data_IF_754383451025
#
_entry.id   IF_754383451025
#
_cell.length_a   1.000
_cell.length_b   1.000
_cell.length_c   1.000
_cell.angle_alpha   90.00
_cell.angle_beta   90.00
_cell.angle_gamma   90.00
#
_symmetry.space_group_name_H-M   'P 1'
#
loop_
_entity.id
_entity.type
_entity.pdbx_description
1 polymer ?
#
# COMPACT_ATOMS: atom_id res chain seq x y z
N UNK A 1 20.33 -0.28 4.78
CA UNK A 1 20.32 -1.31 4.22
C UNK A 1 20.85 -2.10 2.95
N UNK A 2 21.96 -2.47 3.00
CA UNK A 2 22.87 -2.18 1.43
C UNK A 2 21.49 -3.58 0.82
N UNK A 3 20.59 -4.43 0.86
CA UNK A 3 20.27 -4.86 0.31
C UNK A 3 20.56 -6.50 -0.32
N UNK A 4 21.60 -6.69 0.45
CA UNK A 4 22.26 -8.22 0.63
C UNK A 4 21.76 -8.80 1.87
N UNK A 5 20.48 -9.85 1.49
CA UNK A 5 19.89 -10.59 2.53
C UNK A 5 20.30 -12.10 2.03
N UNK A 6 20.48 -12.94 3.50
CA UNK A 6 20.53 -14.12 3.65
C UNK A 6 19.04 -14.89 4.19
N UNK A 7 19.03 -16.07 3.90
CA UNK A 7 17.84 -16.48 4.58
C UNK A 7 18.26 -17.72 5.67
N UNK A 8 19.27 -18.16 5.59
CA UNK A 8 19.81 -18.88 6.69
C UNK A 8 19.84 -20.80 6.17
N UNK A 9 19.07 -20.81 4.45
CA UNK A 9 18.77 -21.71 4.06
C UNK A 9 19.83 -21.97 2.87
N UNK A 10 20.82 -21.46 3.34
CA UNK A 10 21.51 -21.33 1.89
C UNK A 10 21.25 -20.28 0.98
N UNK A 11 20.30 -19.77 0.70
CA UNK A 11 20.13 -19.14 -0.24
C UNK A 11 20.66 -17.20 0.41
N UNK A 12 21.43 -16.87 -0.61
CA UNK A 12 21.93 -15.09 -0.90
C UNK A 12 21.80 -14.29 -2.40
N UNK A 13 20.75 -13.21 -1.96
CA UNK A 13 20.85 -12.50 -2.94
C UNK A 13 20.91 -10.96 -2.75
N UNK A 14 20.76 -10.58 -3.73
CA UNK A 14 20.91 -9.07 -3.46
C UNK A 14 19.55 -8.20 -4.26
N UNK A 15 18.87 -7.61 -3.64
CA UNK A 15 17.76 -6.70 -3.91
C UNK A 15 17.57 -5.42 -4.47
N UNK A 16 16.62 -5.43 -5.51
CA UNK A 16 16.75 -4.13 -6.39
C UNK A 16 15.72 -3.60 -5.77
N UNK A 17 14.83 -4.03 -4.60
CA UNK A 17 13.83 -3.25 -4.06
C UNK A 17 14.33 -3.53 -2.32
N UNK A 18 15.47 -3.26 -2.36
CA UNK A 18 15.78 -3.19 -0.24
C UNK A 18 14.66 -2.27 -0.22
N UNK A 19 15.05 -2.43 1.32
CA UNK A 19 14.50 -1.51 2.25
C UNK A 19 14.98 0.08 2.20
N UNK A 20 13.86 0.64 1.86
CA UNK A 20 14.24 2.56 1.81
C UNK A 20 12.75 2.79 2.92
N UNK A 21 13.54 3.96 3.35
CA UNK A 21 13.10 5.06 4.13
C UNK A 21 12.13 6.15 3.72
N UNK A 22 13.23 6.44 2.14
CA UNK A 22 12.28 7.94 1.75
C UNK A 22 12.00 7.90 0.03
N UNK A 23 13.38 6.97 -0.79
CA UNK A 23 12.74 6.77 -1.57
C UNK A 23 11.96 7.70 -2.40
N UNK A 24 12.63 9.04 -2.72
CA UNK A 24 12.31 10.13 -3.31
C UNK A 24 11.14 10.54 -2.71
N UNK A 25 10.71 10.69 -1.75
CA UNK A 25 9.36 10.91 -1.30
C UNK A 25 8.35 10.01 -1.18
N UNK A 26 8.55 8.80 -2.09
CA UNK A 26 7.63 7.63 -2.44
C UNK A 26 7.62 7.04 -1.27
N UNK A 27 8.22 7.13 -0.45
CA UNK A 27 8.43 5.66 0.47
C UNK A 27 7.39 6.77 2.12
N UNK A 28 7.23 7.75 1.46
CA UNK A 28 6.50 8.42 2.88
C UNK A 28 5.37 9.30 2.33
N UNK A 29 5.10 9.02 0.95
CA UNK A 29 3.91 9.39 0.81
C UNK A 29 2.95 8.91 1.09
N UNK A 30 1.74 9.50 1.64
CA UNK A 30 0.19 8.55 2.20
C UNK A 30 -0.58 8.18 1.59
N UNK A 31 0.28 7.22 0.47
CA UNK A 31 -1.11 6.79 -0.72
C UNK A 31 -2.24 6.20 -0.36
N UNK A 32 -3.23 6.66 -0.95
CA UNK A 32 -4.84 6.15 -0.83
C UNK A 32 -4.62 5.04 -0.98
N UNK A 33 -4.50 4.39 -2.20
CA UNK A 33 -4.18 2.69 -3.01
C UNK A 33 -4.00 2.25 -1.50
N UNK A 34 -3.54 2.30 -0.46
CA UNK A 34 -2.28 1.62 0.15
C UNK A 34 -3.15 1.58 1.51
N UNK A 35 -3.69 2.54 2.02
CA UNK A 35 -5.18 2.36 3.00
C UNK A 35 -6.32 1.81 2.41
N UNK A 36 -6.45 1.96 1.41
CA UNK A 36 -7.76 1.36 0.75
C UNK A 36 -7.47 -0.43 1.02
N UNK A 37 -6.36 -0.75 0.69
CA UNK A 37 -5.94 -2.15 0.66
C UNK A 37 -5.69 -2.34 2.12
N UNK A 38 -5.29 -1.94 3.30
CA UNK A 38 -5.66 -2.36 4.52
C UNK A 38 -6.54 -2.59 4.52
N UNK A 39 -7.88 -1.84 4.17
CA UNK A 39 -9.38 -1.88 4.81
C UNK A 39 -9.27 -3.24 3.65
N UNK A 40 -9.37 -3.35 2.78
CA UNK A 40 -9.56 -4.61 2.19
C UNK A 40 -9.56 -5.74 2.70
N UNK A 41 -8.20 -5.80 3.12
CA UNK A 41 -7.61 -6.89 3.82
C UNK A 41 -8.32 -7.20 5.56
N UNK A 42 -8.49 -5.98 6.00
CA UNK A 42 -9.51 -6.18 7.25
C UNK A 42 -10.95 -6.51 6.86
N UNK A 43 -11.46 -6.39 5.78
CA UNK A 43 -12.30 -6.81 5.25
C UNK A 43 -12.41 -8.45 5.19
N UNK A 44 -11.25 -8.91 4.34
CA UNK A 44 -11.09 -10.08 4.58
C UNK A 44 -10.73 -11.52 5.32
N UNK A 45 -10.59 -10.53 6.62
CA UNK A 45 -10.07 -10.96 7.77
C UNK A 45 -11.43 -11.36 8.79
N UNK A 46 -12.28 -10.32 8.69
CA UNK A 46 -13.45 -9.87 9.31
C UNK A 46 -13.38 -8.82 10.27
N UNK A 47 -12.33 -8.06 10.49
CA UNK A 47 -12.33 -7.28 11.22
C UNK A 47 -12.96 -5.75 10.79
N UNK A 48 -12.96 -5.59 9.48
CA UNK A 48 -14.39 -4.81 9.29
C UNK A 48 -15.62 -5.70 8.34
N UNK A 49 -16.92 -5.70 8.88
CA UNK A 49 -18.14 -6.23 8.97
C UNK A 49 -18.72 -5.79 7.81
N UNK A 50 -18.57 -5.17 7.35
CA UNK A 50 -19.13 -4.65 5.77
C UNK A 50 -18.36 -3.52 4.86
N UNK A 51 -18.52 -3.48 4.21
CA UNK A 51 -18.00 -2.65 3.12
C UNK A 51 -17.91 -0.90 3.13
N UNK A 52 -16.97 -0.42 3.64
CA UNK A 52 -17.08 0.70 3.57
C UNK A 52 -16.97 1.71 2.55
N UNK A 53 -17.31 2.92 2.94
CA UNK A 53 -16.73 3.81 0.86
C UNK A 53 -15.31 4.38 1.73
N UNK A 54 -14.36 3.20 1.07
CA UNK A 54 -12.87 2.81 1.12
C UNK A 54 -12.30 3.98 0.64
N UNK A 55 -12.36 4.90 -0.15
CA UNK A 55 -12.26 5.75 -0.88
C UNK A 55 -12.03 7.29 -0.14
N UNK A 56 -13.30 7.15 0.38
CA UNK A 56 -13.60 8.34 1.73
C UNK A 56 -13.42 8.30 2.72
N UNK A 57 -12.89 6.98 3.38
CA UNK A 57 -12.33 6.50 4.21
C UNK A 57 -10.75 6.82 4.27
N UNK A 58 -9.89 6.82 3.38
CA UNK A 58 -8.44 6.66 3.20
C UNK A 58 -8.30 8.13 2.89
N UNK A 59 -8.97 9.22 2.45
CA UNK A 59 -8.98 10.44 1.82
C UNK A 59 -9.22 11.29 3.34
N UNK A 60 -10.11 10.68 4.49
CA UNK A 60 -10.24 11.43 5.30
C UNK A 60 -9.00 11.41 6.88
N UNK A 61 -8.30 10.14 6.30
CA UNK A 61 -7.26 9.52 7.44
C UNK A 61 -5.93 10.00 6.56
N UNK A 62 -5.64 9.94 5.25
CA UNK A 62 -4.62 9.85 4.68
C UNK A 62 -4.29 11.70 4.23
N UNK A 63 -3.80 12.49 5.33
CA UNK A 63 -3.75 14.12 4.89
C UNK A 63 -2.84 14.40 4.20
N UNK A 64 -3.24 13.92 2.71
CA UNK A 64 -2.24 14.33 1.41
C UNK A 64 -2.16 15.57 1.52
N UNK A 65 -3.31 16.46 1.36
CA UNK A 65 -2.95 17.96 1.23
C UNK A 65 -1.42 18.50 2.44
N UNK A 66 -1.76 17.65 3.60
CA UNK A 66 -1.12 18.55 4.79
C UNK A 66 0.25 18.00 4.20
N UNK A 67 0.20 16.76 4.40
CA UNK A 67 1.74 16.37 3.16
C UNK A 67 2.39 16.96 1.84
N UNK A 68 1.88 17.29 0.90
CA UNK A 68 1.85 18.48 0.26
C UNK A 68 2.46 19.39 0.65
N UNK A 69 1.84 19.99 1.18
CA UNK A 69 1.84 21.81 1.87
C UNK A 69 3.76 21.16 2.70
N UNK A 70 4.27 20.26 2.91
CA UNK A 70 5.03 19.78 3.49
C UNK A 70 6.71 20.02 2.72
N UNK A 71 5.97 18.74 1.79
CA UNK A 71 6.92 18.39 0.93
C UNK A 71 7.28 19.71 -0.31
N UNK A 72 6.38 20.64 -0.39
CA UNK A 72 6.49 22.34 -1.19
C UNK A 72 7.73 22.18 -0.28
N UNK A 73 7.40 23.08 1.22
CA UNK A 73 8.65 23.75 1.33
C UNK A 73 9.52 22.84 1.43
N UNK A 74 9.61 21.79 2.21
CA UNK A 74 10.79 20.95 1.78
C UNK A 74 11.67 20.33 0.66
N UNK A 75 11.05 20.83 -0.54
CA UNK A 75 11.68 20.60 -1.67
C UNK A 75 11.59 18.87 -2.14
N UNK A 76 10.22 18.45 -1.56
CA UNK A 76 10.21 16.45 -1.33
C UNK A 76 9.66 16.05 -2.75
N UNK A 77 10.26 15.89 -3.72
CA UNK A 77 8.92 15.13 -5.20
C UNK A 77 7.93 14.75 -4.73
N UNK A 78 6.72 15.27 -5.44
CA UNK A 78 5.18 14.97 -5.24
C UNK A 78 5.19 13.91 -6.18
N UNK A 79 3.93 12.94 -6.07
CA UNK A 79 4.14 11.69 -7.43
C UNK A 79 2.54 12.63 -7.88
N UNK A 80 2.74 11.98 -9.04
CA UNK A 80 1.12 12.90 -10.24
C UNK A 80 -0.28 12.33 -9.78
N UNK A 81 0.01 10.80 -8.78
CA UNK A 81 -1.20 10.70 -8.55
C UNK A 81 -0.92 10.34 -7.20
N UNK A 82 -2.58 10.18 -6.34
CA UNK A 82 -2.72 10.22 -5.23
C UNK A 82 -2.84 8.28 -5.06
N UNK A 83 -2.94 7.66 -6.23
CA UNK A 83 -2.64 6.23 -5.78
C UNK A 83 -1.57 5.54 -6.45
N UNK A 84 -0.91 4.37 -6.42
CA UNK A 84 -0.51 3.49 -6.74
C UNK A 84 -1.08 2.51 -7.51
N UNK A 85 -0.77 1.31 -8.45
CA UNK A 85 -0.57 -0.15 -8.55
C UNK A 85 0.36 -0.89 -7.54
N UNK A 86 0.28 -2.00 -7.06
CA UNK A 86 1.29 -3.17 -6.63
C UNK A 86 0.68 -4.62 -7.00
N UNK A 87 2.00 -5.07 -7.49
CA UNK A 87 1.84 -6.62 -7.71
C UNK A 87 2.30 -7.13 -6.70
N UNK A 88 1.66 -8.16 -6.13
CA UNK A 88 1.82 -9.08 -4.92
C UNK A 88 2.83 -10.51 -5.47
N UNK A 89 2.99 -11.30 -4.49
CA UNK A 89 3.81 -12.35 -4.28
C UNK A 89 3.66 -13.26 -5.20
N UNK A 90 1.71 -13.19 -4.86
CA UNK A 90 0.82 -14.74 -5.73
C UNK A 90 0.75 -13.75 -7.26
N UNK A 91 1.14 -12.58 -7.67
CA UNK A 91 1.50 -12.49 -9.38
C UNK A 91 0.27 -11.43 -9.48
N UNK A 92 -0.70 -11.29 -7.75
CA UNK A 92 -1.80 -10.73 -8.55
C UNK A 92 -1.82 -9.17 -8.27
N UNK A 93 -2.25 -8.55 -9.01
CA UNK A 93 -2.56 -7.10 -8.97
C UNK A 93 -3.49 -6.39 -8.30
N UNK A 94 -3.21 -5.58 -7.58
CA UNK A 94 -3.80 -4.20 -6.93
C UNK A 94 -3.58 -2.94 -7.38
N UNK A 95 -4.91 -2.21 -7.84
CA UNK A 95 -4.48 -0.99 -8.48
C UNK A 95 -5.91 0.01 -7.55
N UNK A 96 -6.00 -0.43 -6.86
CA UNK A 96 -7.10 0.21 -5.46
C UNK A 96 -8.64 0.67 -6.85
N UNK A 97 -8.79 0.14 -7.92
CA UNK A 97 -9.97 0.53 -8.58
C UNK A 97 -11.30 -0.16 -7.83
N UNK A 98 -11.02 -1.32 -7.86
CA UNK A 98 -12.31 -2.22 -6.87
C UNK A 98 -11.98 -3.11 -5.78
N UNK A 99 -12.05 -2.05 -4.96
CA UNK A 99 -11.62 -2.41 -3.33
C UNK A 99 -12.61 -4.01 -2.82
N UNK A 100 -13.94 -3.78 -2.91
CA UNK A 100 -14.83 -4.70 -2.97
C UNK A 100 -14.70 -5.90 -3.52
N UNK A 101 -14.90 -5.56 -4.28
CA UNK A 101 -14.13 -6.98 -5.47
C UNK A 101 -13.00 -7.63 -5.55
N UNK A 102 -12.03 -7.02 -4.49
CA UNK A 102 -10.63 -7.33 -4.74
C UNK A 102 -10.55 -8.74 -3.14
N UNK A 103 -11.05 -7.73 -2.07
CA UNK A 103 -11.70 -8.58 -0.97
C UNK A 103 -12.43 -9.62 -0.96
N UNK A 104 -13.54 -9.79 -2.26
CA UNK A 104 -14.07 -11.48 -2.07
C UNK A 104 -12.97 -11.92 -3.08
N UNK A 105 -12.07 -11.48 -3.97
CA UNK A 105 -11.64 -12.56 -5.16
C UNK A 105 -10.94 -13.60 -3.94
N UNK A 106 -10.42 -13.05 -3.12
CA UNK A 106 -9.79 -14.58 -2.11
C UNK A 106 -10.53 -15.90 -1.60
N UNK A 107 -9.94 -17.04 -2.21
CA UNK A 107 -9.88 -18.49 -1.57
C UNK A 107 -10.12 -18.18 -0.54
N UNK A 108 -9.39 -17.58 0.45
CA UNK A 108 -9.02 -18.00 1.87
C UNK A 108 -9.38 -16.49 2.61
N UNK A 109 -10.63 -16.42 2.84
CA UNK A 109 -11.17 -15.44 3.84
C UNK A 109 -12.42 -15.83 4.92
N UNK A 110 -12.47 -14.68 6.03
CA UNK A 110 -13.35 -14.91 6.88
C UNK A 110 -15.00 -15.49 6.26
N UNK A 111 -15.36 -16.50 6.68
CA UNK A 111 -16.92 -16.65 6.58
C UNK A 111 -17.79 -15.29 7.52
N UNK A 112 -18.56 -13.99 6.55
CA UNK A 112 -19.14 -13.58 7.35
C UNK A 112 -20.47 -14.40 7.84
#
# INVERSE_FOLDING_TARGET
MLGSYDDGLGRRWHDRHRLRFYGDGAATFPWLSDGMWFMTQHRRWGLLQYDPDYRAVAARVNRISLYREAAELSGTPLPSSDTRSSTLIDGSVWDGRDPAAYAASFAARSRA
#
